data_IF_594791244318
#
_entry.id   IF_594791244318
#
_cell.length_a   1.000
_cell.length_b   1.000
_cell.length_c   1.000
_cell.angle_alpha   90.00
_cell.angle_beta   90.00
_cell.angle_gamma   90.00
#
_symmetry.space_group_name_H-M   'P 1'
#
loop_
_entity.id
_entity.type
_entity.pdbx_description
1 polymer ?
#
# COMPACT_ATOMS: atom_id res chain seq x y z
N UNK A 1 -8.50 -5.77 -15.11
CA UNK A 1 -6.90 -5.14 -14.60
C UNK A 1 -7.67 -4.64 -13.31
N UNK A 2 -8.13 -2.80 -13.26
CA UNK A 2 -8.08 -2.29 -11.31
C UNK A 2 -7.85 -3.48 -10.34
N UNK A 3 -8.81 -4.58 -9.97
CA UNK A 3 -8.84 -5.23 -9.45
C UNK A 3 -7.74 -5.75 -8.92
N UNK A 4 -7.06 -6.17 -10.06
CA UNK A 4 -5.78 -7.17 -9.79
C UNK A 4 -4.73 -6.57 -9.08
N UNK A 5 -4.63 -5.34 -9.83
CA UNK A 5 -3.65 -4.08 -9.20
C UNK A 5 -4.32 -3.69 -7.37
N UNK A 6 -5.47 -3.78 -7.14
CA UNK A 6 -6.01 -3.32 -5.77
C UNK A 6 -5.16 -4.09 -4.68
N UNK A 7 -5.17 -5.77 -5.03
CA UNK A 7 -4.50 -6.78 -4.46
C UNK A 7 -3.12 -6.89 -4.52
N UNK A 8 -2.94 -6.74 -5.83
CA UNK A 8 -1.81 -7.43 -5.62
C UNK A 8 -0.34 -6.07 -5.10
N UNK A 9 -0.92 -4.45 -4.94
CA UNK A 9 0.17 -3.49 -4.16
C UNK A 9 0.35 -4.05 -2.74
N UNK A 10 -0.76 -4.49 -2.14
CA UNK A 10 -0.28 -5.09 -0.67
C UNK A 10 -0.03 -6.12 -0.42
N UNK A 11 0.26 -7.12 -1.52
CA UNK A 11 0.83 -8.30 -0.75
C UNK A 11 2.35 -7.84 -1.36
N UNK A 12 2.71 -7.01 -2.76
CA UNK A 12 3.83 -6.12 -2.87
C UNK A 12 4.76 -5.46 -1.99
N UNK A 13 3.85 -4.87 -1.27
CA UNK A 13 4.49 -3.97 -0.07
C UNK A 13 5.20 -4.72 0.87
N UNK A 14 4.25 -6.08 1.38
CA UNK A 14 4.73 -7.14 2.31
C UNK A 14 5.50 -7.75 1.65
N UNK A 15 5.97 -8.09 0.64
CA UNK A 15 7.24 -9.08 0.07
C UNK A 15 8.44 -8.17 0.01
N UNK A 16 8.18 -6.89 -0.70
CA UNK A 16 9.31 -5.84 -0.66
C UNK A 16 10.74 -6.07 0.19
N UNK A 17 10.01 -5.70 1.48
CA UNK A 17 11.33 -5.87 2.70
C UNK A 17 12.15 -6.69 2.87
N UNK A 18 11.72 -8.74 2.17
CA UNK A 18 11.99 -9.41 2.06
C UNK A 18 13.36 -9.86 0.99
N UNK A 19 13.55 -8.79 -0.19
CA UNK A 19 13.99 -9.04 -1.15
C UNK A 19 15.55 -7.52 -1.22
N UNK A 20 15.02 -6.34 -0.66
CA UNK A 20 15.56 -5.10 -0.72
C UNK A 20 15.95 -4.45 0.85
N UNK A 21 17.21 -3.88 0.70
CA UNK A 21 17.66 -3.32 1.49
C UNK A 21 16.99 -2.40 2.11
N UNK A 22 16.59 -1.92 3.64
CA UNK A 22 15.48 -1.17 4.24
C UNK A 22 15.72 0.88 3.56
N UNK A 23 16.48 1.14 3.07
CA UNK A 23 16.91 2.34 3.04
C UNK A 23 15.95 2.53 1.07
N UNK A 24 15.69 1.55 0.42
CA UNK A 24 15.12 2.10 -0.35
C UNK A 24 13.89 1.13 -0.22
N UNK A 25 13.59 0.17 0.39
CA UNK A 25 11.72 -0.31 0.69
C UNK A 25 11.26 1.12 1.21
N UNK A 26 11.58 1.72 2.13
CA UNK A 26 10.46 2.89 2.29
C UNK A 26 9.86 3.54 1.06
N UNK A 27 10.61 4.25 0.40
CA UNK A 27 10.44 4.99 -0.74
C UNK A 27 9.08 4.12 -1.28
N UNK A 28 9.99 2.82 -1.65
CA UNK A 28 9.11 2.09 -2.72
C UNK A 28 7.46 2.13 -2.05
N UNK A 29 7.83 1.46 -0.82
CA UNK A 29 6.38 1.46 -0.32
C UNK A 29 5.58 2.20 0.27
N UNK A 30 6.30 3.68 0.24
CA UNK A 30 5.45 4.84 0.52
C UNK A 30 4.86 4.90 -0.91
N UNK A 31 5.00 5.15 -1.86
CA UNK A 31 5.00 5.16 -3.52
C UNK A 31 3.93 4.11 -3.62
N UNK A 32 3.90 3.02 -3.46
CA UNK A 32 2.86 1.58 -4.10
C UNK A 32 1.95 1.94 -3.32
N UNK A 33 1.64 2.46 -1.66
CA UNK A 33 0.65 2.16 -0.94
C UNK A 33 -0.05 3.54 -0.92
N UNK A 34 0.29 4.42 -1.62
CA UNK A 34 0.05 5.60 -2.38
C UNK A 34 -1.02 5.35 -3.67
N UNK A 35 -0.12 4.53 -4.25
CA UNK A 35 -0.87 4.30 -5.54
C UNK A 35 -2.50 3.33 -5.30
N UNK A 36 -2.19 2.28 -3.60
CA UNK A 36 -3.01 1.43 -3.82
C UNK A 36 -4.06 2.28 -3.14
N UNK A 37 -4.09 3.02 -1.93
CA UNK A 37 -5.61 3.90 -1.68
C UNK A 37 -6.08 4.53 -2.82
N UNK A 38 -5.09 5.24 -3.80
CA UNK A 38 -6.05 5.64 -5.45
C UNK A 38 -6.42 4.72 -5.70
N UNK A 39 -5.79 3.43 -6.29
CA UNK A 39 -6.56 2.41 -6.86
C UNK A 39 -7.93 2.12 -5.81
N UNK A 40 -7.89 1.26 -4.81
CA UNK A 40 -8.71 1.05 -3.86
C UNK A 40 -9.76 2.56 -3.80
N UNK A 41 -9.65 3.75 -3.60
CA UNK A 41 -10.73 4.74 -3.59
C UNK A 41 -11.88 4.79 -4.88
N UNK A 42 -10.90 4.32 -5.99
CA UNK A 42 -11.73 4.74 -7.45
C UNK A 42 -12.48 3.42 -7.31
N UNK A 43 -11.89 1.96 -7.05
CA UNK A 43 -12.80 1.02 -7.30
C UNK A 43 -14.27 0.67 -6.13
N UNK A 44 -13.78 1.48 -5.17
CA UNK A 44 -14.78 0.87 -4.17
C UNK A 44 -16.05 1.90 -4.24
N UNK A 45 -15.37 3.62 -4.96
CA UNK A 45 -16.66 4.33 -5.54
C UNK A 45 -17.12 3.61 -6.91
N UNK A 46 -16.64 2.60 -7.68
CA UNK A 46 -17.11 2.66 -8.66
C UNK A 46 -17.86 1.16 -8.22
N UNK A 47 -17.75 0.31 -7.37
CA UNK A 47 -18.75 -1.09 -7.11
C UNK A 47 -19.03 -0.85 -5.94
N UNK A 48 -18.64 -0.34 -4.55
CA UNK A 48 -19.53 -0.50 -3.45
C UNK A 48 -19.39 -1.58 -2.48
N UNK A 49 -18.34 -3.21 -3.08
CA UNK A 49 -18.26 -3.80 -2.33
C UNK A 49 -17.30 -3.94 -0.83
N UNK A 50 -17.99 -4.67 -0.19
CA UNK A 50 -17.28 -4.72 1.29
C UNK A 50 -15.72 -5.08 1.36
N UNK A 51 -15.65 -6.01 -0.01
CA UNK A 51 -13.99 -6.65 0.17
C UNK A 51 -12.98 -5.52 -0.22
N UNK A 52 -13.71 -4.36 -1.28
CA UNK A 52 -12.27 -3.04 -1.54
C UNK A 52 -12.51 -2.32 -0.19
N UNK A 53 -13.31 -2.06 0.32
CA UNK A 53 -13.10 -1.29 1.54
C UNK A 53 -12.34 -1.93 2.50
N UNK A 54 -12.83 -2.87 2.82
CA UNK A 54 -11.39 -4.03 3.66
C UNK A 54 -9.57 -3.48 2.66
N UNK A 55 -9.60 -3.96 1.82
CA UNK A 55 -8.31 -3.73 0.67
C UNK A 55 -8.00 -2.09 1.21
N UNK A 56 -8.56 -1.36 0.54
CA UNK A 56 -8.67 -0.02 0.84
C UNK A 56 -8.08 0.76 2.12
N UNK A 57 -8.67 -0.31 4.15
CA UNK A 57 -7.71 -0.19 4.92
C UNK A 57 -6.71 -0.45 5.11
N UNK A 58 -6.64 -1.70 4.68
CA UNK A 58 -4.67 -2.07 4.68
C UNK A 58 -3.98 -1.08 4.14
N UNK A 59 -4.35 -0.70 2.69
CA UNK A 59 -3.31 -0.26 1.96
C UNK A 59 -2.76 0.95 2.84
N UNK A 60 -4.52 2.09 3.23
CA UNK A 60 -3.84 3.02 4.61
C UNK A 60 -2.94 3.08 5.73
N UNK A 61 -3.18 1.64 6.44
CA UNK A 61 -2.51 1.05 7.62
C UNK A 61 -1.17 0.69 7.25
N UNK A 62 -1.03 0.55 6.12
CA UNK A 62 0.72 -0.01 4.99
C UNK A 62 1.40 1.21 5.38
N UNK A 63 0.78 2.02 4.62
CA UNK A 63 0.96 3.56 4.71
C UNK A 63 0.96 4.55 5.37
N UNK A 64 0.68 4.48 6.75
CA UNK A 64 0.99 4.97 7.85
C UNK A 64 2.11 4.30 8.97
N UNK A 65 2.19 3.05 8.34
CA UNK A 65 3.33 2.03 8.63
C UNK A 65 4.67 2.47 8.21
N UNK A 66 4.76 2.79 6.75
CA UNK A 66 5.97 3.00 6.32
C UNK A 66 5.97 4.43 6.06
N UNK A 67 5.28 5.76 6.90
CA UNK A 67 5.45 7.00 6.92
C UNK A 67 6.19 6.77 8.20
N UNK A 68 5.87 6.24 9.22
CA UNK A 68 6.17 5.75 10.72
C UNK A 68 7.88 5.14 10.52
N UNK A 69 8.01 4.15 9.69
CA UNK A 69 9.41 3.48 9.04
C UNK A 69 10.51 4.83 8.28
N UNK A 70 9.80 5.48 7.82
CA UNK A 70 10.61 6.14 6.39
C UNK A 70 11.01 7.78 8.07
N UNK A 71 10.27 7.89 9.00
CA UNK A 71 10.50 9.02 9.87
C UNK A 71 11.53 8.74 11.00
N UNK A 72 11.54 7.28 11.34
CA UNK A 72 12.49 6.53 12.03
C UNK A 72 13.94 6.27 11.57
N UNK A 73 13.94 6.19 10.31
CA UNK A 73 14.98 6.14 9.32
C UNK A 73 16.13 7.32 9.35
N UNK A 74 15.23 8.62 9.40
CA UNK A 74 16.27 10.23 9.81
C UNK A 74 16.47 10.21 10.96
N UNK A 75 15.65 9.63 11.85
CA UNK A 75 16.03 9.87 13.64
C UNK A 75 17.02 9.57 13.79
#
# INVERSE_FOLDING_TARGET
MLRIFCVAIPVLVLLLPLFMDASVVWILNVLLTSLGILFGSVNYRYRKEKLWLFVLIVNVILFLYYIYAMINFFV
#
